data_IF_422012207676
#
_entry.id   IF_422012207676
#
_cell.length_a   1.000
_cell.length_b   1.000
_cell.length_c   1.000
_cell.angle_alpha   90.00
_cell.angle_beta   90.00
_cell.angle_gamma   90.00
#
_symmetry.space_group_name_H-M   'P 1'
#
loop_
_entity.id
_entity.type
_entity.pdbx_description
1 polymer ?
#
# COMPACT_ATOMS: atom_id res chain seq x y z
N UNK A 1 3.29 19.57 2.05
CA UNK A 1 3.19 18.53 3.01
C UNK A 1 3.81 17.15 2.58
N UNK A 2 4.63 16.51 3.17
CA UNK A 2 4.86 14.65 2.53
C UNK A 2 3.59 14.01 3.22
N UNK A 3 2.38 14.07 2.64
CA UNK A 3 0.94 13.51 2.89
C UNK A 3 0.62 12.86 1.58
N UNK A 4 -0.13 11.69 2.03
CA UNK A 4 -0.50 10.78 0.60
C UNK A 4 -2.26 11.51 0.63
N UNK A 5 -2.47 12.38 0.08
CA UNK A 5 -3.89 13.18 -0.05
C UNK A 5 -4.93 11.77 -0.46
N UNK A 6 -4.84 11.18 -1.53
CA UNK A 6 -5.79 10.25 -2.00
C UNK A 6 -5.01 8.76 -2.10
N UNK A 7 -5.96 7.59 -1.93
CA UNK A 7 -5.61 6.61 -2.41
C UNK A 7 -6.63 6.19 -3.51
N UNK A 8 -6.60 5.39 -4.24
CA UNK A 8 -7.55 4.68 -5.25
C UNK A 8 -6.67 3.26 -5.37
N UNK A 9 -7.74 2.24 -5.07
CA UNK A 9 -7.23 1.13 -5.87
C UNK A 9 -8.27 0.18 -6.85
N UNK A 10 -7.95 -0.27 -8.17
CA UNK A 10 -8.86 -0.97 -8.81
C UNK A 10 -8.62 -2.61 -8.24
N UNK A 11 -9.98 -3.13 -8.02
CA UNK A 11 -9.87 -4.64 -8.39
C UNK A 11 -10.14 -5.10 -9.43
N UNK A 12 -10.11 -6.57 -10.04
CA UNK A 12 -10.64 -6.93 -11.13
C UNK A 12 -12.16 -6.80 -11.30
N UNK A 13 -12.99 -6.54 -12.19
CA UNK A 13 -13.93 -6.10 -12.46
C UNK A 13 -14.67 -5.41 -11.67
N UNK A 14 -14.05 -4.36 -10.65
CA UNK A 14 -14.88 -3.66 -9.75
C UNK A 14 -14.17 -2.16 -10.04
N UNK A 15 -15.02 -1.28 -9.69
CA UNK A 15 -14.88 0.22 -9.27
C UNK A 15 -13.80 0.76 -8.47
N UNK A 16 -13.30 1.62 -8.69
CA UNK A 16 -12.12 1.96 -7.82
C UNK A 16 -12.66 2.39 -6.91
N UNK A 17 -12.37 2.20 -5.55
CA UNK A 17 -12.30 3.16 -4.44
C UNK A 17 -11.60 4.09 -4.07
N UNK A 18 -11.44 5.65 -4.20
CA UNK A 18 -10.97 6.59 -3.65
C UNK A 18 -10.85 7.08 -1.82
N UNK A 19 -10.09 7.39 -1.43
CA UNK A 19 -9.99 7.62 -0.04
C UNK A 19 -9.32 8.82 -0.27
N UNK A 20 -9.39 9.80 0.82
CA UNK A 20 -8.86 10.92 0.91
C UNK A 20 -9.43 12.39 -0.04
N UNK A 21 -8.37 13.33 0.04
CA UNK A 21 -8.66 14.45 -0.81
C UNK A 21 -8.46 14.16 -2.63
N UNK A 22 -8.83 13.80 -3.75
CA UNK A 22 -8.42 13.57 -4.73
C UNK A 22 -8.41 14.79 -5.57
N UNK A 23 -8.69 15.89 -5.01
CA UNK A 23 -7.89 17.43 -6.03
C UNK A 23 -6.70 17.59 -5.56
N UNK A 24 -6.53 17.11 -4.32
CA UNK A 24 -4.85 17.57 -4.06
C UNK A 24 -3.71 16.57 -4.68
N UNK A 25 -2.00 16.68 -3.93
CA UNK A 25 -1.26 16.04 -4.26
C UNK A 25 -0.86 15.97 -5.76
N UNK A 26 0.47 15.00 -6.64
CA UNK A 26 0.51 14.52 -7.87
C UNK A 26 0.52 12.97 -7.77
N UNK A 27 -0.72 12.89 -8.99
CA UNK A 27 -1.01 11.59 -9.50
C UNK A 27 0.00 10.34 -9.82
N UNK A 28 0.09 9.03 -9.14
CA UNK A 28 1.17 8.36 -9.41
C UNK A 28 0.30 7.26 -9.38
N UNK A 29 0.69 6.20 -10.72
CA UNK A 29 0.02 4.89 -10.60
C UNK A 29 0.56 3.53 -10.72
N UNK A 30 0.98 2.95 -9.83
CA UNK A 30 1.15 1.30 -10.57
C UNK A 30 0.48 0.55 -10.93
N UNK A 31 0.97 0.28 -12.20
CA UNK A 31 0.06 -1.21 -13.17
C UNK A 31 1.36 -1.61 -13.53
N UNK A 32 0.03 -3.02 -13.79
CA UNK A 32 0.55 -4.39 -14.84
C UNK A 32 0.52 -5.39 -13.30
N UNK A 33 -0.08 -5.18 -12.15
CA UNK A 33 -0.37 -6.22 -11.05
C UNK A 33 -1.06 -7.20 -12.02
N UNK A 34 -0.29 -8.49 -11.66
CA UNK A 34 -1.09 -9.76 -11.73
C UNK A 34 -1.20 -11.01 -10.66
N UNK A 35 -2.09 -11.93 -10.59
CA UNK A 35 -2.24 -12.97 -9.49
C UNK A 35 -1.15 -13.78 -9.33
N UNK A 36 -0.16 -13.93 -10.82
CA UNK A 36 0.42 -15.28 -11.00
C UNK A 36 1.82 -14.62 -10.06
N UNK A 37 2.54 -13.88 -10.69
CA UNK A 37 3.91 -13.26 -10.78
C UNK A 37 4.18 -12.15 -10.22
N UNK A 38 2.97 -11.00 -10.41
CA UNK A 38 3.11 -9.37 -9.90
C UNK A 38 2.03 -9.11 -9.10
N UNK A 39 1.95 -10.43 -7.51
CA UNK A 39 0.93 -9.75 -6.91
C UNK A 39 1.61 -8.90 -5.34
N UNK A 40 1.07 -7.97 -4.70
CA UNK A 40 1.58 -7.82 -3.60
C UNK A 40 1.73 -8.83 -2.27
N UNK A 41 3.03 -8.80 -2.07
CA UNK A 41 3.36 -9.97 -0.73
C UNK A 41 3.65 -9.03 0.87
N UNK A 42 3.71 -8.04 0.72
CA UNK A 42 3.94 -7.28 1.99
C UNK A 42 4.02 -5.53 1.53
N UNK A 43 3.17 -4.56 2.66
CA UNK A 43 3.44 -3.45 2.42
C UNK A 43 4.05 -2.72 3.48
N UNK A 44 4.64 -1.23 3.21
CA UNK A 44 5.64 -1.15 4.12
C UNK A 44 4.49 0.58 4.34
N UNK A 45 4.19 0.86 5.64
CA UNK A 45 3.12 1.99 5.52
C UNK A 45 3.83 3.26 6.50
N UNK A 46 3.88 4.50 5.79
CA UNK A 46 4.36 5.63 6.43
C UNK A 46 3.77 6.45 6.89
N UNK A 47 3.83 6.82 8.04
CA UNK A 47 2.97 7.75 8.52
C UNK A 47 3.64 9.31 9.05
N UNK A 48 2.95 10.36 9.20
CA UNK A 48 3.13 11.79 9.36
C UNK A 48 2.49 12.59 9.64
N UNK A 49 2.40 13.01 10.80
CA UNK A 49 1.03 14.18 10.97
C UNK A 49 -0.09 13.38 11.41
N UNK A 50 0.17 11.96 12.46
CA UNK A 50 -1.19 11.20 11.83
C UNK A 50 -2.05 10.92 10.95
N UNK A 51 -1.15 11.04 9.96
CA UNK A 51 -2.11 10.47 8.59
C UNK A 51 -0.87 9.79 7.63
N UNK A 52 -1.23 8.79 6.68
CA UNK A 52 -0.46 7.92 5.54
C UNK A 52 0.36 9.06 4.63
N UNK A 53 1.43 9.18 4.67
CA UNK A 53 2.94 10.33 3.86
C UNK A 53 3.34 9.15 2.92
N UNK A 54 3.84 7.96 3.03
CA UNK A 54 3.65 7.12 2.00
C UNK A 54 2.85 5.08 1.92
N UNK A 55 3.29 4.78 0.50
CA UNK A 55 3.06 3.20 1.13
C UNK A 55 4.21 2.44 0.16
N UNK A 56 5.05 1.46 0.32
CA UNK A 56 5.54 0.82 -0.02
C UNK A 56 5.09 -0.93 -0.20
N UNK A 57 4.61 -1.15 -1.19
CA UNK A 57 4.68 -2.18 -1.88
C UNK A 57 5.92 -3.53 -2.48
N UNK A 58 5.45 -4.70 -1.08
CA UNK A 58 6.66 -5.32 -2.36
C UNK A 58 6.08 -6.42 -2.75
N UNK A 59 7.13 -7.17 -4.00
CA UNK A 59 6.87 -8.34 -4.84
C UNK A 59 7.43 -9.34 -4.76
N UNK A 60 7.20 -10.37 -5.02
CA UNK A 60 7.73 -11.70 -5.68
C UNK A 60 9.25 -11.28 -6.29
N UNK A 61 10.31 -11.97 -5.87
CA UNK A 61 11.70 -11.80 -7.06
C UNK A 61 12.49 -10.16 -6.04
N UNK A 62 11.71 -9.53 -5.24
CA UNK A 62 11.97 -8.43 -4.25
C UNK A 62 11.80 -7.19 -5.01
N UNK A 63 11.21 -7.02 -6.34
CA UNK A 63 11.31 -5.33 -6.61
C UNK A 63 10.15 -4.88 -5.51
N UNK A 64 10.05 -3.87 -5.94
CA UNK A 64 9.42 -2.93 -4.26
C UNK A 64 8.95 -1.53 -5.50
N UNK A 65 7.86 -1.05 -4.85
CA UNK A 65 7.00 -0.37 -5.64
C UNK A 65 6.26 1.73 -4.35
N UNK A 66 6.80 2.11 -4.24
CA UNK A 66 6.14 3.52 -3.54
C UNK A 66 5.51 4.29 -4.25
N UNK A 67 4.33 4.81 -3.36
CA UNK A 67 3.14 5.95 -3.35
C UNK A 67 3.77 7.03 -2.52
N UNK A 68 3.63 7.70 -3.00
CA UNK A 68 3.93 9.47 -1.77
C UNK A 68 5.41 9.60 -1.68
N UNK A 69 5.57 10.17 -0.37
CA UNK A 69 7.12 10.41 0.01
C UNK A 69 7.25 9.71 1.47
N UNK A 70 8.28 8.79 1.14
CA UNK A 70 8.99 8.57 2.77
C UNK A 70 10.38 9.09 2.99
N UNK A 71 11.05 10.28 2.66
CA UNK A 71 11.54 10.92 3.09
C UNK A 71 11.71 11.53 3.81
N UNK A 72 10.73 11.77 5.07
CA UNK A 72 10.88 12.71 5.98
C UNK A 72 11.91 11.64 7.62
N UNK A 73 12.65 12.32 7.97
CA UNK A 73 12.99 11.36 9.75
C UNK A 73 12.10 10.92 10.51
N UNK A 74 11.17 11.75 10.45
CA UNK A 74 9.94 11.47 11.34
C UNK A 74 8.71 10.63 11.18
N UNK A 75 9.01 9.85 9.85
CA UNK A 75 7.99 8.97 9.29
C UNK A 75 8.23 7.84 10.19
N UNK A 76 6.68 7.13 10.73
CA UNK A 76 6.97 6.23 11.69
C UNK A 76 6.81 5.05 10.47
N UNK A 77 7.05 3.94 10.40
CA UNK A 77 6.97 2.94 9.81
C UNK A 77 6.35 1.73 10.05
N UNK A 78 5.34 0.81 9.54
CA UNK A 78 4.81 0.09 10.13
C UNK A 78 4.47 -0.83 8.56
N UNK A 79 5.39 -2.18 9.11
CA UNK A 79 5.68 -3.29 8.20
C UNK A 79 4.20 -3.98 8.14
N UNK A 80 4.06 -4.08 7.13
CA UNK A 80 3.04 -5.30 7.10
C UNK A 80 2.95 -6.30 6.38
N UNK A 81 2.41 -7.57 6.92
CA UNK A 81 2.87 -9.07 5.91
C UNK A 81 4.13 -10.09 6.63
N UNK A 82 4.11 -11.05 5.93
CA UNK A 82 5.18 -12.15 6.35
C UNK A 82 6.62 -11.61 5.70
N UNK A 83 7.07 -10.60 6.51
CA UNK A 83 8.51 -10.11 6.19
C UNK A 83 9.42 -11.16 6.43
N UNK A 84 10.10 -11.57 5.76
CA UNK A 84 11.33 -12.24 5.73
C UNK A 84 11.26 -13.95 4.97
N UNK A 85 11.58 -14.58 4.05
CA UNK A 85 11.82 -15.42 3.28
C UNK A 85 10.51 -15.94 2.41
N UNK A 86 9.58 -15.75 3.13
CA UNK A 86 8.81 -16.51 2.58
C UNK A 86 7.10 -15.60 2.18
N UNK A 87 7.42 -15.73 0.36
CA UNK A 87 6.40 -15.10 -0.81
C UNK A 87 5.45 -15.88 -0.40
N UNK A 88 4.81 -16.59 0.34
CA UNK A 88 3.56 -17.90 0.03
C UNK A 88 2.29 -16.76 0.60
N UNK A 89 2.51 -15.69 0.54
CA UNK A 89 1.22 -14.49 0.92
C UNK A 89 1.28 -13.69 -0.44
N UNK A 90 -0.49 -13.00 -0.41
CA UNK A 90 -1.22 -12.21 -1.62
C UNK A 90 -1.70 -11.45 -0.72
N UNK A 91 -1.72 -10.20 -0.91
CA UNK A 91 -2.60 -8.72 -0.60
C UNK A 91 -3.82 -8.97 -1.49
N UNK A 92 -4.95 -8.98 -0.77
CA UNK A 92 -6.19 -9.41 -1.23
C UNK A 92 -7.11 -8.59 -1.45
N UNK A 93 -7.27 -7.78 0.03
CA UNK A 93 -7.72 -6.52 0.13
C UNK A 93 -7.41 -5.37 1.04
N UNK A 94 -7.83 -4.47 0.56
CA UNK A 94 -7.69 -2.88 1.45
C UNK A 94 -9.00 -2.60 1.40
N UNK A 95 -8.82 -2.34 3.04
CA UNK A 95 -9.76 -1.07 3.16
C UNK A 95 -8.86 0.11 3.68
N UNK A 96 -9.91 1.11 3.60
CA UNK A 96 -9.05 2.74 3.77
C UNK A 96 -10.42 3.89 4.37
N UNK A 97 -9.69 4.65 5.38
CA UNK A 97 -10.53 5.85 5.44
C UNK A 97 -9.80 7.34 5.81
N UNK A 98 -10.63 8.08 5.56
CA UNK A 98 -9.78 9.50 5.73
C UNK A 98 -9.64 10.46 6.93
N UNK A 99 -8.64 10.95 6.87
CA UNK A 99 -8.44 11.43 8.38
C UNK A 99 -7.77 12.88 8.02
N UNK A 100 -7.87 13.99 8.90
CA UNK A 100 -7.43 15.64 9.09
C UNK A 100 -6.02 14.76 9.07
N UNK A 101 -5.07 15.67 8.35
CA UNK A 101 -3.67 15.70 8.96
C UNK A 101 -3.49 16.48 10.28
N UNK A 102 -2.74 16.11 11.08
CA UNK A 102 -2.19 17.39 12.35
C UNK A 102 -1.28 18.03 11.75
N UNK A 103 -0.94 18.51 10.80
CA UNK A 103 -0.26 19.48 9.98
C UNK A 103 -0.62 20.80 10.07
N UNK A 104 0.23 22.03 10.17
CA UNK A 104 0.18 23.30 10.14
C UNK A 104 -0.82 23.96 8.77
N UNK A 105 -0.97 23.05 7.83
CA UNK A 105 -2.01 23.29 7.03
C UNK A 105 -3.23 21.54 7.31
N UNK A 106 -3.75 21.82 7.98
CA UNK A 106 -5.11 20.82 8.31
C UNK A 106 -5.85 20.47 6.60
N UNK A 107 -5.48 19.41 6.33
CA UNK A 107 -5.79 18.46 5.49
C UNK A 107 -6.67 17.50 5.45
N UNK A 108 -7.70 16.72 4.41
CA UNK A 108 -8.09 15.36 4.24
C UNK A 108 -6.82 14.54 3.65
N UNK A 109 -6.85 13.49 4.16
CA UNK A 109 -5.45 12.38 3.94
C UNK A 109 -6.02 11.10 4.05
N UNK A 110 -5.62 10.05 3.88
CA UNK A 110 -5.34 8.55 3.87
C UNK A 110 -5.18 8.64 5.56
N UNK A 111 -5.75 8.23 6.76
CA UNK A 111 -5.82 8.24 7.81
C UNK A 111 -5.33 6.79 8.33
N UNK A 112 -6.23 6.08 7.59
CA UNK A 112 -6.74 4.41 8.27
C UNK A 112 -6.25 4.02 7.12
N UNK A 113 -5.82 2.65 7.38
CA UNK A 113 -5.76 1.60 6.44
C UNK A 113 -5.52 0.06 7.16
N UNK A 114 -6.38 -1.07 6.35
CA UNK A 114 -6.37 -2.04 6.79
C UNK A 114 -5.84 -3.10 5.64
N UNK A 115 -5.37 -4.26 5.96
CA UNK A 115 -4.75 -4.58 4.54
C UNK A 115 -5.18 -6.22 5.30
N UNK A 116 -6.00 -7.15 3.84
CA UNK A 116 -6.18 -8.50 4.19
C UNK A 116 -4.58 -9.15 3.16
N UNK A 117 -4.20 -10.23 3.88
CA UNK A 117 -3.67 -11.41 3.05
C UNK A 117 -4.02 -12.48 3.27
N UNK A 118 -3.89 -13.55 2.36
CA UNK A 118 -4.46 -14.54 1.87
C UNK A 118 -2.64 -15.48 1.56
N UNK A 119 -3.20 -16.53 2.11
CA UNK A 119 -2.11 -17.51 2.05
C UNK A 119 -2.09 -17.99 1.08
N UNK A 120 -1.11 -18.51 0.11
CA UNK A 120 -0.67 -18.75 -1.16
C UNK A 120 -0.20 -20.31 -1.31
N UNK A 121 -0.38 -21.03 -1.18
CA UNK A 121 -0.16 -22.05 -1.88
C UNK A 121 0.40 -22.62 -3.09
N UNK A 122 2.08 -22.79 -2.81
CA UNK A 122 3.19 -23.07 -4.13
C UNK A 122 2.64 -24.63 -4.27
N UNK A 123 2.21 -24.80 -5.28
CA UNK A 123 2.31 -26.19 -5.42
C UNK A 123 3.72 -26.50 -5.27
N UNK A 124 3.99 -27.64 -4.49
CA UNK A 124 5.17 -27.90 -5.07
C UNK A 124 5.59 -28.92 -6.30
N UNK A 125 6.24 -28.02 -6.90
CA UNK A 125 6.65 -29.16 -8.48
C UNK A 125 7.45 -30.23 -7.71
N UNK A 126 6.41 -31.32 -7.88
CA UNK A 126 6.95 -32.84 -7.70
C UNK A 126 8.16 -33.06 -8.56
N UNK A 127 9.21 -32.85 -7.68
CA UNK A 127 10.68 -33.56 -8.35
C UNK A 127 10.60 -34.94 -8.81
N UNK A 128 10.85 -34.74 -10.19
CA UNK A 128 10.42 -35.86 -11.07
C UNK A 128 12.28 -36.31 -11.17
#
# INVERSE_FOLDING_TARGET
>A
YNVLNALRFFYKDRPGQSVGDTQGGHLTTIRGLNEEYNHIIAVDLYFCHRVMCAIQFFFPGGQTKVLGNRSNANALKISCGPIGKNNDFKLTGIKMASSTADSPESCLAVGYVALCFEYVRVEKESEN
#
